data_IF_060179683537
#
_entry.id   IF_060179683537
#
_cell.length_a   1.000
_cell.length_b   1.000
_cell.length_c   1.000
_cell.angle_alpha   90.00
_cell.angle_beta   90.00
_cell.angle_gamma   90.00
#
_symmetry.space_group_name_H-M   'P 1'
#
loop_
_entity.id
_entity.type
_entity.pdbx_description
1 polymer ?
#
# COMPACT_ATOMS: atom_id res chain seq x y z
N UNK A 1 -7.94 19.93 -1.26
CA UNK A 1 -7.59 19.08 -0.88
C UNK A 1 -8.81 18.24 0.11
N UNK A 2 -8.85 16.90 -0.38
CA UNK A 2 -9.62 15.96 0.06
C UNK A 2 -9.97 15.55 1.90
N UNK A 3 -11.15 15.80 2.01
CA UNK A 3 -11.37 15.14 3.67
C UNK A 3 -11.48 14.05 3.96
N UNK A 4 -11.26 13.24 3.06
CA UNK A 4 -11.53 11.81 3.48
C UNK A 4 -10.30 10.88 2.70
N UNK A 5 -9.74 10.05 3.04
CA UNK A 5 -9.16 8.62 2.52
C UNK A 5 -9.66 8.23 1.05
N UNK A 6 -9.17 8.09 0.42
CA UNK A 6 -8.98 7.37 -1.08
C UNK A 6 -9.86 5.77 -1.37
N UNK A 7 -9.35 4.97 -0.38
CA UNK A 7 -10.04 3.81 -0.47
C UNK A 7 -11.40 3.64 0.44
N UNK A 8 -11.14 3.52 1.61
CA UNK A 8 -12.36 3.29 2.83
C UNK A 8 -12.92 4.57 3.00
N UNK A 9 -12.77 5.59 2.29
CA UNK A 9 -13.57 7.38 2.85
C UNK A 9 -13.26 7.53 4.05
N UNK A 10 -12.35 7.35 4.94
CA UNK A 10 -12.24 7.59 6.51
C UNK A 10 -11.91 8.69 6.24
N UNK A 11 -12.74 9.47 7.68
CA UNK A 11 -12.70 11.03 7.48
C UNK A 11 -11.01 11.44 8.34
N UNK A 12 -10.74 12.58 7.57
CA UNK A 12 -9.14 13.20 8.08
C UNK A 12 -9.26 14.16 8.59
N UNK A 13 -8.85 14.67 10.13
CA UNK A 13 -8.79 15.59 10.75
C UNK A 13 -8.57 16.83 10.31
N UNK A 14 -9.63 17.89 10.27
CA UNK A 14 -9.03 19.20 9.50
C UNK A 14 -8.07 20.02 10.19
N UNK A 15 -7.28 20.76 9.53
CA UNK A 15 -6.36 22.06 9.55
C UNK A 15 -6.69 22.41 11.05
N UNK A 16 -5.42 23.09 11.84
CA UNK A 16 -5.74 23.87 13.04
C UNK A 16 -5.77 23.47 14.53
N UNK A 17 -5.52 21.95 14.60
CA UNK A 17 -5.70 21.36 15.87
C UNK A 17 -3.98 21.15 16.24
N UNK A 18 -3.35 21.81 16.34
CA UNK A 18 -2.16 21.98 17.11
C UNK A 18 -1.15 20.72 16.18
N UNK A 19 -1.19 21.07 14.95
CA UNK A 19 -0.43 19.89 13.96
C UNK A 19 -0.97 18.63 14.30
N UNK A 20 -1.47 18.13 15.23
CA UNK A 20 -1.75 16.66 15.34
C UNK A 20 -2.84 16.19 14.16
N UNK A 21 -3.27 16.63 13.09
CA UNK A 21 -3.72 16.41 11.93
C UNK A 21 -3.01 15.84 11.21
N UNK A 22 -1.57 15.90 11.12
CA UNK A 22 -0.96 15.54 10.34
C UNK A 22 -0.08 14.21 10.54
N UNK A 23 0.26 14.04 11.41
CA UNK A 23 0.51 12.49 12.15
C UNK A 23 -0.93 11.29 12.50
N UNK A 24 -1.71 11.88 12.60
CA UNK A 24 -3.13 11.23 12.81
C UNK A 24 -3.47 11.09 10.89
N UNK A 25 -3.56 11.98 10.63
CA UNK A 25 -4.08 11.64 8.69
C UNK A 25 -2.97 10.68 8.40
N UNK A 26 -1.38 10.97 8.56
CA UNK A 26 -0.64 10.00 8.02
C UNK A 26 -1.37 8.49 8.52
N UNK A 27 -1.05 8.19 9.83
CA UNK A 27 -2.07 6.97 9.96
C UNK A 27 -3.30 6.70 9.62
N UNK A 28 -4.28 7.50 9.32
CA UNK A 28 -5.13 7.03 8.53
C UNK A 28 -5.05 6.88 7.35
N UNK A 29 -4.05 7.33 6.37
CA UNK A 29 -3.47 7.10 5.33
C UNK A 29 -3.08 5.75 5.09
N UNK A 30 -2.44 5.11 5.82
CA UNK A 30 -1.76 4.09 6.04
C UNK A 30 -2.62 2.70 6.17
N UNK A 31 -3.42 2.82 7.15
CA UNK A 31 -4.58 2.45 7.41
C UNK A 31 -5.59 1.45 6.53
N UNK A 32 -6.16 2.92 5.71
CA UNK A 32 -6.83 2.92 4.39
C UNK A 32 -6.27 2.41 3.45
N UNK A 33 -4.89 1.75 3.29
CA UNK A 33 -4.44 0.78 2.20
C UNK A 33 -4.52 -0.52 2.77
N UNK A 34 -3.98 -0.87 4.35
CA UNK A 34 -3.41 -1.99 5.13
C UNK A 34 -5.36 -2.62 5.04
N UNK A 35 -6.03 -1.81 5.74
CA UNK A 35 -7.15 -2.65 6.09
C UNK A 35 -7.46 -3.86 5.26
N UNK A 36 -7.56 -3.13 3.76
CA UNK A 36 -8.16 -4.14 2.77
C UNK A 36 -7.34 -4.44 1.78
N UNK A 37 -5.67 -4.80 2.00
CA UNK A 37 -4.93 -4.44 1.21
C UNK A 37 -5.24 -5.26 0.17
N UNK A 38 -5.04 -4.70 -1.34
CA UNK A 38 -5.47 -5.26 -2.33
C UNK A 38 -4.57 -4.62 -3.60
N UNK A 39 -3.68 -5.16 -3.99
CA UNK A 39 -2.39 -5.08 -4.82
C UNK A 39 -2.89 -5.27 -6.24
N UNK A 40 -2.36 -4.32 -7.13
CA UNK A 40 -2.68 -4.25 -9.05
C UNK A 40 -1.34 -5.45 -9.00
N UNK A 41 -0.47 -5.54 -8.56
CA UNK A 41 0.06 -6.69 -9.06
C UNK A 41 1.40 -7.10 -7.57
N UNK A 42 1.80 -8.48 -7.59
CA UNK A 42 2.68 -8.77 -6.69
C UNK A 42 3.63 -9.01 -7.99
N UNK A 43 5.20 -8.99 -7.03
CA UNK A 43 6.30 -8.52 -7.48
C UNK A 43 6.84 -7.68 -8.94
N UNK A 44 5.66 -6.62 -8.45
CA UNK A 44 6.39 -5.28 -9.48
C UNK A 44 7.49 -4.76 -9.59
N UNK A 45 8.25 -4.53 -10.64
CA UNK A 45 9.58 -3.95 -10.44
C UNK A 45 9.46 -2.96 -11.05
N UNK A 46 8.27 -2.72 -11.78
CA UNK A 46 8.71 -0.99 -12.47
C UNK A 46 7.37 -0.01 -12.18
N UNK A 47 7.11 0.97 -11.87
CA UNK A 47 6.21 1.99 -11.51
C UNK A 47 5.74 1.90 -12.76
N UNK A 48 3.96 2.28 -12.81
CA UNK A 48 3.09 2.62 -14.01
C UNK A 48 3.34 4.05 -14.00
N UNK A 49 3.45 4.50 -15.61
CA UNK A 49 3.58 5.53 -16.06
C UNK A 49 2.09 6.53 -15.44
N UNK A 50 1.41 6.16 -15.06
CA UNK A 50 -0.22 6.96 -14.81
C UNK A 50 -0.45 6.07 -13.69
N UNK A 51 0.15 6.09 -12.45
CA UNK A 51 -0.33 5.94 -11.17
C UNK A 51 -1.58 6.56 -11.03
N UNK A 52 -2.39 5.70 -10.55
CA UNK A 52 -3.76 5.53 -10.24
C UNK A 52 -3.49 6.33 -8.19
N UNK A 53 -4.48 6.72 -7.91
CA UNK A 53 -4.89 7.75 -6.23
C UNK A 53 -5.69 5.78 -5.56
N UNK A 54 -4.73 5.93 -4.63
CA UNK A 54 -4.94 4.62 -4.04
C UNK A 54 -4.64 2.70 -4.14
N UNK A 55 -3.89 2.78 -5.74
CA UNK A 55 -3.22 1.57 -6.01
C UNK A 55 -2.16 1.26 -5.47
N UNK A 56 -1.94 -0.09 -4.89
CA UNK A 56 -1.13 -0.77 -4.26
C UNK A 56 -0.53 -1.65 -5.01
N UNK A 57 1.07 -1.81 -4.72
CA UNK A 57 1.44 -3.00 -5.32
C UNK A 57 2.70 -3.35 -4.56
N UNK A 58 2.87 -4.71 -4.43
CA UNK A 58 3.57 -5.47 -3.89
C UNK A 58 4.69 -5.59 -4.58
N UNK A 59 5.90 -5.16 -4.37
CA UNK A 59 7.13 -4.34 -5.28
C UNK A 59 8.01 -6.28 -4.93
N UNK A 60 9.16 -6.47 -6.03
CA UNK A 60 9.64 -7.46 -6.05
C UNK A 60 11.01 -7.36 -5.68
N UNK A 61 12.19 -7.66 -5.26
CA UNK A 61 13.59 -8.19 -5.11
C UNK A 61 14.30 -6.65 -4.96
N UNK A 62 13.79 -6.11 -7.01
CA UNK A 62 14.92 -5.59 -7.53
C UNK A 62 13.80 -4.22 -8.19
N UNK A 63 13.17 -3.56 -7.47
CA UNK A 63 12.35 -2.61 -8.50
C UNK A 63 13.41 -1.08 -8.79
N UNK A 64 13.10 -0.85 -9.94
CA UNK A 64 13.04 0.29 -10.98
C UNK A 64 12.82 1.76 -10.18
N UNK A 65 13.61 2.82 -11.03
CA UNK A 65 12.73 4.31 -11.35
C UNK A 65 12.48 4.54 -10.06
N UNK A 66 11.23 5.37 -9.90
CA UNK A 66 10.53 5.91 -8.53
C UNK A 66 10.78 4.82 -7.62
N UNK A 67 10.48 3.42 -7.78
CA UNK A 67 10.60 2.83 -6.78
C UNK A 67 12.13 1.83 -6.10
N UNK A 68 13.04 2.55 -6.57
CA UNK A 68 14.41 1.81 -6.43
C UNK A 68 15.03 1.71 -5.23
N UNK A 69 15.49 0.74 -4.45
CA UNK A 69 15.55 0.70 -2.99
C UNK A 69 14.35 0.34 -1.99
N UNK A 70 13.42 0.23 -2.85
CA UNK A 70 11.97 -0.10 -2.43
C UNK A 70 11.61 -1.74 -2.03
N UNK A 71 12.91 -2.46 -2.23
CA UNK A 71 12.35 -4.02 -2.82
C UNK A 71 12.19 -4.17 -1.89
N UNK A 72 10.60 -5.06 -2.04
CA UNK A 72 10.06 -6.16 -0.77
C UNK A 72 8.84 -5.57 0.23
N UNK A 73 8.61 -4.18 -0.09
CA UNK A 73 8.10 -3.03 0.42
C UNK A 73 6.45 -3.38 -0.33
N UNK A 74 5.50 -2.66 -0.05
CA UNK A 74 4.36 -2.64 -0.65
C UNK A 74 4.36 -0.96 -1.49
N UNK A 75 4.49 -0.69 -2.21
CA UNK A 75 4.12 0.82 -2.67
C UNK A 75 2.78 1.52 -2.88
N UNK A 76 2.12 2.21 -1.95
CA UNK A 76 0.81 2.84 -2.45
C UNK A 76 1.37 4.47 -2.86
N UNK A 77 0.63 4.35 -3.76
CA UNK A 77 0.40 5.60 -4.52
C UNK A 77 -0.52 6.69 -3.74
N UNK A 78 -0.53 7.75 -2.93
CA UNK A 78 -1.50 8.41 -2.35
C UNK A 78 -1.01 10.28 -2.13
N UNK A 79 -2.09 10.58 -2.44
CA UNK A 79 -1.82 12.10 -2.49
C UNK A 79 -0.58 12.88 -3.14
N UNK A 80 -0.91 12.31 -4.55
CA UNK A 80 -0.03 11.99 -5.97
C UNK A 80 1.71 11.92 -5.61
N UNK A 81 2.15 11.03 -4.49
CA UNK A 81 3.24 10.83 -4.10
C UNK A 81 3.42 9.06 -3.89
N UNK A 82 4.25 8.47 -3.66
CA UNK A 82 4.64 7.00 -3.52
C UNK A 82 4.70 6.64 -1.62
N UNK A 83 3.87 6.26 -1.34
CA UNK A 83 3.87 5.55 -0.15
C UNK A 83 4.50 4.01 0.14
N UNK A 84 5.93 3.86 0.51
CA UNK A 84 6.48 3.01 0.99
C UNK A 84 5.95 2.33 2.68
N UNK A 85 5.45 0.78 2.39
CA UNK A 85 5.26 0.13 3.75
C UNK A 85 5.89 -1.19 3.34
N UNK A 86 6.51 -1.23 4.65
CA UNK A 86 7.26 -2.93 4.67
C UNK A 86 6.24 -3.78 5.17
N UNK A 87 5.57 -4.69 4.89
CA UNK A 87 5.07 -5.80 5.66
C UNK A 87 5.60 -6.63 6.07
N UNK A 88 4.71 -7.31 7.40
CA UNK A 88 5.16 -7.84 8.43
C UNK A 88 4.90 -9.39 8.01
N UNK A 89 5.48 -10.49 8.21
CA UNK A 89 4.83 -12.19 8.82
C UNK A 89 3.73 -11.64 8.70
N UNK A 90 2.48 -12.68 8.07
CA UNK A 90 1.31 -12.94 8.78
C UNK A 90 0.31 -11.74 7.66
N UNK A 91 0.81 -10.51 7.19
CA UNK A 91 0.02 -10.00 6.32
C UNK A 91 -0.58 -10.33 5.46
N UNK A 92 -1.50 -9.92 4.37
CA UNK A 92 -2.61 -11.15 3.55
C UNK A 92 -2.87 -9.71 2.57
N UNK A 93 -2.66 -9.89 1.48
CA UNK A 93 -2.76 -9.37 0.09
C UNK A 93 -3.55 -10.18 -0.77
N UNK A 94 -4.42 -8.91 -1.52
CA UNK A 94 -5.03 -10.15 -2.41
C UNK A 94 -4.89 -9.11 -3.62
N UNK A 95 -4.26 -9.83 -4.76
CA UNK A 95 -4.32 -9.29 -6.13
C UNK A 95 -5.69 -9.10 -6.72
N UNK A 96 -6.04 -7.53 -6.87
CA UNK A 96 -7.24 -7.25 -7.14
C UNK A 96 -7.83 -7.64 -8.94
N UNK A 97 -7.25 -8.14 -9.34
CA UNK A 97 -7.65 -8.77 -10.83
C UNK A 97 -7.76 -9.95 -10.91
N UNK A 98 -7.55 -10.76 -9.96
CA UNK A 98 -7.84 -12.67 -10.17
C UNK A 98 -8.03 -12.91 -8.92
N UNK A 99 -8.31 -11.86 -7.83
CA UNK A 99 -8.94 -12.61 -6.47
C UNK A 99 -7.59 -13.26 -5.66
N UNK A 100 -6.03 -13.62 -6.14
CA UNK A 100 -5.37 -14.69 -5.72
C UNK A 100 -4.70 -13.82 -4.10
N UNK A 101 -5.40 -14.60 -3.30
CA UNK A 101 -4.56 -14.21 -1.56
C UNK A 101 -2.96 -14.65 -1.63
N UNK A 102 -2.46 -13.93 -1.02
CA UNK A 102 -1.00 -14.15 -0.73
C UNK A 102 -0.62 -13.45 0.70
N UNK A 103 -0.21 -14.52 1.88
CA UNK A 103 0.42 -14.02 2.86
C UNK A 103 2.05 -13.63 2.50
N UNK A 104 2.55 -12.60 3.45
CA UNK A 104 3.71 -12.61 3.75
C UNK A 104 4.26 -13.72 4.58
N UNK A 105 5.47 -13.95 4.24
CA UNK A 105 6.39 -14.76 5.04
C UNK A 105 7.84 -14.15 5.36
N UNK A 106 8.55 -14.64 6.35
CA UNK A 106 10.07 -14.11 6.26
C UNK A 106 10.79 -13.93 4.78
N UNK A 107 10.25 -14.57 3.78
CA UNK A 107 11.21 -14.74 2.48
C UNK A 107 10.22 -14.00 1.68
N UNK A 108 9.30 -13.45 2.01
CA UNK A 108 8.21 -12.72 0.85
C UNK A 108 6.62 -13.45 0.76
N UNK A 109 6.02 -13.16 -0.06
CA UNK A 109 4.58 -13.60 -0.53
C UNK A 109 4.47 -14.65 -1.16
N UNK A 110 3.54 -15.71 -0.46
CA UNK A 110 3.41 -16.61 -0.68
C UNK A 110 1.89 -16.87 -0.27
N UNK A 111 1.55 -17.98 -1.81
CA UNK A 111 0.14 -18.60 -1.79
C UNK A 111 -0.04 -19.12 -0.61
N UNK A 112 -1.00 -19.13 0.11
CA UNK A 112 -1.19 -20.01 1.19
C UNK A 112 -1.56 -21.33 0.76
N UNK A 113 -1.44 -22.37 1.55
CA UNK A 113 -2.09 -23.82 1.72
C UNK A 113 -3.14 -24.15 2.33
N UNK A 114 -4.35 -24.66 2.02
CA UNK A 114 -5.15 -24.84 2.83
C UNK A 114 -5.42 -26.08 3.01
N UNK A 115 -5.56 -26.89 4.35
CA UNK A 115 -5.58 -28.47 4.61
C UNK A 115 -7.15 -28.51 4.67
#
# INVERSE_FOLDING_TARGET
MSDSSTNLALPFIQPSQAQKHVTHNEAIARLDVLTQLAVVAFDAATPPAAPVEGAAYALGTAPTGAWAGQGGTVAAFQNGGWVFITPRAGWIAVAADTGRLRVMTPTGWRTPIFD
#
